data_IF_542465986510
#
_entry.id   IF_542465986510
#
_cell.length_a   1.000
_cell.length_b   1.000
_cell.length_c   1.000
_cell.angle_alpha   90.00
_cell.angle_beta   90.00
_cell.angle_gamma   90.00
#
_symmetry.space_group_name_H-M   'P 1'
#
loop_
_entity.id
_entity.type
_entity.pdbx_description
1 polymer ?
#
# COMPACT_ATOMS: atom_id res chain seq x y z
N UNK A 1 14.58 -43.98 -6.57
CA UNK A 1 14.89 -42.44 -8.08
C UNK A 1 14.11 -40.97 -6.65
N UNK A 2 15.30 -40.89 -5.87
CA UNK A 2 15.09 -38.95 -5.62
C UNK A 2 14.85 -38.11 -6.03
N UNK A 3 13.48 -37.10 -5.95
CA UNK A 3 13.73 -36.09 -6.71
C UNK A 3 14.52 -35.10 -6.51
N UNK A 4 15.13 -34.89 -7.64
CA UNK A 4 16.61 -33.49 -7.33
C UNK A 4 15.87 -32.20 -6.80
N UNK A 5 15.15 -31.83 -6.71
CA UNK A 5 14.62 -30.49 -5.82
C UNK A 5 13.04 -30.76 -5.57
N UNK A 6 13.05 -30.10 -4.21
CA UNK A 6 11.56 -30.43 -3.74
C UNK A 6 11.91 -28.38 -3.70
N UNK A 7 10.35 -28.23 -4.26
CA UNK A 7 9.95 -27.03 -4.80
C UNK A 7 8.61 -26.69 -3.90
N UNK A 8 8.44 -25.63 -3.40
CA UNK A 8 7.38 -24.95 -2.64
C UNK A 8 6.41 -24.33 -3.85
N UNK A 9 4.98 -24.64 -3.45
CA UNK A 9 4.43 -23.70 -4.15
C UNK A 9 3.78 -22.99 -4.18
N UNK A 10 3.54 -21.48 -4.59
CA UNK A 10 3.62 -19.97 -4.26
C UNK A 10 2.16 -19.72 -5.51
N UNK A 11 0.94 -19.13 -4.60
CA UNK A 11 0.05 -19.05 -5.36
C UNK A 11 -0.62 -17.72 -6.18
N UNK A 12 -0.95 -17.68 -7.34
CA UNK A 12 -0.92 -16.49 -8.04
C UNK A 12 -1.11 -15.53 -7.22
N UNK A 13 -2.00 -14.97 -6.14
CA UNK A 13 -2.19 -13.78 -5.19
C UNK A 13 -0.75 -13.44 -4.45
N UNK A 14 -0.35 -14.92 -3.83
CA UNK A 14 0.49 -14.37 -2.96
C UNK A 14 2.01 -14.22 -3.78
N UNK A 15 2.07 -14.48 -4.90
CA UNK A 15 3.33 -14.09 -6.13
C UNK A 15 3.22 -12.31 -6.21
N UNK A 16 1.97 -12.12 -6.66
CA UNK A 16 1.69 -10.52 -6.91
C UNK A 16 2.01 -9.93 -6.14
N UNK A 17 1.27 -9.96 -4.65
CA UNK A 17 1.42 -9.17 -3.36
C UNK A 17 3.27 -9.36 -2.86
N UNK A 18 4.07 -10.78 -2.85
CA UNK A 18 4.84 -10.59 -2.63
C UNK A 18 6.07 -9.80 -3.63
N UNK A 19 5.81 -10.17 -4.61
CA UNK A 19 6.63 -9.20 -5.52
C UNK A 19 6.42 -8.02 -5.82
N UNK A 20 5.27 -7.47 -5.56
CA UNK A 20 5.16 -6.00 -5.51
C UNK A 20 5.81 -5.26 -4.17
N UNK A 21 5.81 -5.98 -3.08
CA UNK A 21 6.47 -5.76 -1.51
C UNK A 21 7.98 -5.15 -1.35
N UNK A 22 8.45 -6.48 -2.25
CA UNK A 22 9.79 -7.15 -2.27
C UNK A 22 10.41 -6.83 -3.33
N UNK A 23 10.72 -6.40 -4.38
CA UNK A 23 11.28 -5.70 -5.32
C UNK A 23 11.57 -4.72 -5.70
N UNK A 24 12.48 -4.17 -5.71
CA UNK A 24 13.42 -2.85 -6.35
C UNK A 24 13.49 -2.53 -7.92
N UNK A 25 12.68 -3.48 -8.40
CA UNK A 25 13.08 -3.28 -9.89
C UNK A 25 11.36 -2.73 -10.42
N UNK A 26 11.74 -1.51 -11.06
CA UNK A 26 10.52 -0.42 -11.09
C UNK A 26 9.79 -1.17 -12.30
N UNK A 27 10.27 -1.80 -13.74
CA UNK A 27 9.46 -2.58 -14.09
C UNK A 27 9.08 -3.47 -13.71
N UNK A 28 9.31 -4.46 -13.01
CA UNK A 28 8.74 -5.41 -12.27
C UNK A 28 7.16 -5.20 -11.69
N UNK A 29 7.67 -4.07 -10.83
CA UNK A 29 6.36 -3.35 -9.96
C UNK A 29 5.72 -2.85 -10.55
N UNK A 30 5.66 -2.15 -11.82
CA UNK A 30 4.93 -2.05 -12.97
C UNK A 30 4.36 -2.73 -13.23
N UNK A 31 4.66 -4.20 -13.64
CA UNK A 31 4.11 -5.48 -14.60
C UNK A 31 3.20 -5.90 -13.44
N UNK A 32 3.41 -5.88 -12.09
CA UNK A 32 2.43 -6.85 -11.30
C UNK A 32 1.19 -5.63 -10.75
N UNK A 33 1.85 -4.47 -10.56
CA UNK A 33 0.74 -3.67 -10.43
C UNK A 33 -0.72 -3.72 -11.21
N UNK A 34 -0.31 -3.75 -12.67
CA UNK A 34 -1.82 -3.99 -13.42
C UNK A 34 -2.56 -5.46 -13.08
N UNK A 35 -1.93 -6.40 -12.05
CA UNK A 35 -2.99 -7.53 -11.71
C UNK A 35 -3.70 -6.52 -9.79
N UNK A 36 -3.46 -5.28 -10.15
CA UNK A 36 -4.33 -5.19 -8.71
C UNK A 36 -4.48 -3.76 -9.05
N UNK A 37 -5.94 -3.61 -8.25
CA UNK A 37 -6.53 -2.10 -8.42
C UNK A 37 -6.68 -1.71 -6.59
N UNK A 38 -6.05 -0.19 -7.00
CA UNK A 38 -5.80 0.70 -5.43
C UNK A 38 -7.37 1.14 -5.08
N UNK A 39 -7.52 0.52 -3.69
CA UNK A 39 -8.74 1.14 -3.23
C UNK A 39 -8.84 2.22 -1.77
N UNK A 40 -9.84 2.99 -1.49
CA UNK A 40 -9.51 3.61 -0.06
C UNK A 40 -9.43 2.23 1.02
N UNK A 41 -8.50 3.08 1.94
CA UNK A 41 -8.35 2.47 3.33
C UNK A 41 -9.47 3.01 3.83
N UNK A 42 -10.08 1.72 4.48
CA UNK A 42 -10.78 1.73 5.40
C UNK A 42 -10.62 2.39 7.14
N UNK A 43 -9.00 2.38 6.80
CA UNK A 43 -8.92 2.48 8.58
C UNK A 43 -8.39 3.90 9.05
N UNK A 44 -8.09 4.53 7.48
CA UNK A 44 -7.61 5.80 7.89
C UNK A 44 -8.25 6.66 6.73
N UNK A 45 -9.02 6.08 6.02
CA UNK A 45 -10.09 7.14 4.99
C UNK A 45 -9.05 7.93 3.96
N UNK A 46 -7.66 7.00 3.32
CA UNK A 46 -6.96 7.54 2.49
C UNK A 46 -5.66 9.22 2.89
N UNK A 47 -6.15 9.21 4.38
CA UNK A 47 -5.24 9.93 5.27
C UNK A 47 -3.63 9.34 5.84
N UNK A 48 -3.16 7.99 5.17
CA UNK A 48 -2.09 7.56 5.43
C UNK A 48 -1.03 7.40 6.50
N UNK A 49 -2.15 8.12 7.54
CA UNK A 49 -1.76 8.43 9.08
C UNK A 49 -2.09 6.96 10.29
N UNK A 50 -1.21 6.89 11.32
CA UNK A 50 -1.86 6.47 12.53
C UNK A 50 -2.81 7.11 12.60
N UNK A 51 -3.82 6.56 13.55
CA UNK A 51 -5.38 6.90 14.31
C UNK A 51 -5.02 7.82 15.86
N UNK A 52 -3.58 7.69 15.79
CA UNK A 52 -3.19 8.67 16.97
C UNK A 52 -2.72 9.68 16.56
N UNK A 53 -2.26 9.98 15.40
CA UNK A 53 -2.01 10.83 14.59
C UNK A 53 -3.06 12.11 14.10
N UNK A 54 -4.08 11.10 13.74
CA UNK A 54 -5.15 11.68 13.36
C UNK A 54 -6.03 12.22 14.45
N UNK A 55 -6.27 11.92 16.01
CA UNK A 55 -6.83 12.61 17.17
C UNK A 55 -6.06 13.80 17.35
N UNK A 56 -5.16 14.22 16.50
CA UNK A 56 -4.02 15.34 17.25
C UNK A 56 -4.81 16.40 16.31
N UNK A 57 -5.55 17.78 16.30
CA UNK A 57 -6.20 18.60 15.95
C UNK A 57 -5.76 20.10 16.44
N UNK A 58 -5.63 20.69 15.40
CA UNK A 58 -5.39 22.20 15.64
C UNK A 58 -6.32 22.94 15.09
N UNK A 59 -6.55 23.98 14.95
CA UNK A 59 -8.07 25.04 14.40
C UNK A 59 -9.15 24.14 14.13
N UNK A 60 -9.26 22.68 15.25
CA UNK A 60 -10.58 22.16 14.91
C UNK A 60 -10.23 20.93 13.75
N UNK A 61 -9.25 20.89 13.31
CA UNK A 61 -8.69 20.22 12.11
C UNK A 61 -7.59 19.42 12.40
N UNK A 62 -7.86 17.75 11.75
CA UNK A 62 -5.99 17.28 12.04
C UNK A 62 -5.31 17.53 10.80
N UNK A 63 -3.87 17.17 10.70
CA UNK A 63 -3.22 16.74 9.61
C UNK A 63 -3.74 16.50 8.53
N UNK A 64 -4.56 15.49 8.36
CA UNK A 64 -4.96 14.61 7.29
C UNK A 64 -6.69 15.66 6.66
N UNK A 65 -6.76 16.25 7.48
CA UNK A 65 -7.75 17.58 6.90
C UNK A 65 -7.09 18.80 6.25
N UNK A 66 -5.77 19.45 6.88
CA UNK A 66 -5.30 20.63 6.43
C UNK A 66 -4.70 20.44 5.31
N UNK A 67 -3.72 19.36 5.17
CA UNK A 67 -3.25 19.26 3.86
C UNK A 67 -3.99 18.82 2.37
N UNK A 68 -4.59 18.73 2.27
CA UNK A 68 -5.62 18.94 1.02
C UNK A 68 -6.55 20.13 0.80
N UNK A 69 -6.18 20.85 1.93
CA UNK A 69 -6.73 22.46 1.80
C UNK A 69 -6.36 23.67 0.83
N UNK A 70 -7.34 24.18 -0.03
CA UNK A 70 -6.50 24.72 -0.90
C UNK A 70 -5.45 26.15 0.01
N UNK A 71 -4.50 26.75 -0.14
CA UNK A 71 -4.34 28.02 -0.15
C UNK A 71 -5.13 29.30 -0.50
N UNK A 72 -5.60 29.89 -0.07
CA UNK A 72 -6.12 31.55 -0.16
C UNK A 72 -5.31 32.05 0.00
N UNK A 73 -4.64 32.98 -1.04
CA UNK A 73 -3.30 33.72 -1.08
C UNK A 73 -3.36 34.56 0.15
#
# INVERSE_FOLDING_TARGET
>A
MESSYQGIFMGARKYVLHTFATTQSALMKKRVARSMVGSICLTCHDKRLKREALAVTFAGHNIGAISPMPLED
#
